data_IF_924367092070
#
_entry.id   IF_924367092070
#
_cell.length_a   1.000
_cell.length_b   1.000
_cell.length_c   1.000
_cell.angle_alpha   90.00
_cell.angle_beta   90.00
_cell.angle_gamma   90.00
#
_symmetry.space_group_name_H-M   'P 1'
#
loop_
_entity.id
_entity.type
_entity.pdbx_description
1 polymer ?
#
# COMPACT_ATOMS: atom_id res chain seq x y z
N UNK A 1 13.15 -13.65 6.08
CA UNK A 1 11.68 -13.61 5.43
C UNK A 1 11.39 -12.50 5.89
N UNK A 2 10.64 -12.00 4.77
CA UNK A 2 9.99 -10.55 4.82
C UNK A 2 8.56 -10.68 4.42
N UNK A 3 7.30 -9.86 5.01
CA UNK A 3 6.11 -10.24 4.76
C UNK A 3 5.36 -8.95 4.21
N UNK A 4 4.41 -9.20 3.81
CA UNK A 4 3.57 -7.94 2.97
C UNK A 4 1.98 -7.94 3.59
N UNK A 5 2.19 -7.66 4.56
CA UNK A 5 0.42 -7.69 4.92
C UNK A 5 -0.52 -6.76 4.01
N UNK A 6 -1.69 -6.86 3.63
CA UNK A 6 -2.62 -6.38 2.50
C UNK A 6 -3.79 -6.35 3.78
N UNK A 7 -4.42 -5.17 4.08
CA UNK A 7 -5.80 -5.17 4.28
C UNK A 7 -6.85 -4.61 3.34
N UNK A 8 -7.74 -5.25 2.82
CA UNK A 8 -8.39 -4.88 1.69
C UNK A 8 -9.63 -5.59 1.30
N UNK A 9 -10.52 -4.92 0.45
CA UNK A 9 -11.61 -5.61 0.09
C UNK A 9 -11.61 -6.87 -1.19
N UNK A 10 -11.96 -7.64 -1.57
CA UNK A 10 -11.90 -8.57 -2.10
C UNK A 10 -11.86 -8.33 -3.47
N UNK A 11 -12.10 -7.56 -4.52
CA UNK A 11 -11.90 -6.78 -5.32
C UNK A 11 -10.59 -6.59 -6.03
N UNK A 12 -9.92 -5.41 -5.02
CA UNK A 12 -8.62 -5.14 -4.86
C UNK A 12 -7.46 -6.32 -4.97
N UNK A 13 -7.99 -7.08 -3.40
CA UNK A 13 -7.25 -8.47 -3.45
C UNK A 13 -6.65 -9.16 -4.62
N UNK A 14 -7.78 -9.26 -5.76
CA UNK A 14 -8.03 -10.09 -7.07
C UNK A 14 -7.09 -9.50 -7.64
N UNK A 15 -7.18 -8.40 -7.65
CA UNK A 15 -6.48 -6.98 -8.74
C UNK A 15 -5.17 -7.25 -8.13
N UNK A 16 -4.92 -7.45 -7.35
CA UNK A 16 -3.45 -7.06 -6.70
C UNK A 16 -2.23 -8.36 -7.12
N UNK A 17 -3.50 -9.36 -6.60
CA UNK A 17 -2.70 -10.52 -6.90
C UNK A 17 -2.60 -11.01 -8.32
N UNK A 18 -3.17 -10.34 -9.31
CA UNK A 18 -3.74 -10.83 -10.60
C UNK A 18 -2.05 -10.04 -11.01
N UNK A 19 -1.78 -9.05 -10.84
CA UNK A 19 -0.71 -7.77 -11.31
C UNK A 19 0.60 -8.32 -10.25
N UNK A 20 0.65 -8.85 -9.02
CA UNK A 20 2.05 -8.96 -8.44
C UNK A 20 2.69 -10.66 -8.66
N UNK A 21 1.69 -11.46 -8.67
CA UNK A 21 1.80 -13.10 -9.01
C UNK A 21 3.48 -13.50 -9.44
N UNK A 22 3.76 -12.60 -10.59
CA UNK A 22 5.06 -12.74 -11.12
C UNK A 22 6.15 -11.75 -10.31
N UNK A 23 6.05 -11.37 -9.45
CA UNK A 23 7.22 -10.23 -9.26
C UNK A 23 7.27 -10.86 -7.60
N UNK A 24 6.38 -10.99 -6.84
CA UNK A 24 6.40 -11.29 -5.60
C UNK A 24 6.06 -12.61 -5.31
N UNK A 25 6.65 -13.51 -4.25
CA UNK A 25 6.39 -15.01 -3.96
C UNK A 25 5.28 -14.67 -3.47
N UNK A 26 4.38 -15.74 -3.82
CA UNK A 26 2.74 -15.67 -3.27
C UNK A 26 2.89 -15.55 -1.31
N UNK A 27 3.65 -16.55 -1.43
CA UNK A 27 3.90 -16.89 0.20
C UNK A 27 4.55 -15.51 0.66
N UNK A 28 4.97 -14.33 0.65
CA UNK A 28 5.40 -13.18 0.79
C UNK A 28 4.00 -12.29 0.95
N UNK A 29 3.00 -12.22 0.55
CA UNK A 29 1.95 -11.53 0.53
C UNK A 29 1.10 -12.21 1.64
N UNK A 30 0.28 -11.57 2.56
CA UNK A 30 -0.41 -11.97 3.37
C UNK A 30 -1.93 -11.40 3.17
N UNK A 31 -2.70 -11.81 3.01
CA UNK A 31 -4.15 -11.39 3.03
C UNK A 31 -4.62 -10.60 4.40
N UNK A 32 -5.14 -10.03 4.59
CA UNK A 32 -5.45 -9.59 5.78
C UNK A 32 -7.06 -9.30 6.29
N UNK A 33 -7.95 -10.35 6.91
CA UNK A 33 -9.32 -9.82 6.58
C UNK A 33 -9.88 -10.04 8.71
N UNK A 34 -10.98 -9.50 8.71
CA UNK A 34 -11.62 -9.74 10.19
C UNK A 34 -11.44 -10.85 10.46
N UNK A 35 -11.43 -11.71 9.92
CA UNK A 35 -11.85 -13.05 10.57
C UNK A 35 -10.00 -13.26 10.88
N UNK A 36 -8.99 -13.17 10.14
CA UNK A 36 -7.64 -13.55 10.62
C UNK A 36 -6.98 -12.50 11.15
N UNK A 37 -7.20 -10.95 10.89
CA UNK A 37 -6.05 -10.29 11.76
C UNK A 37 -6.10 -10.47 13.30
N UNK A 38 -6.69 -11.18 14.03
CA UNK A 38 -5.97 -11.37 15.03
C UNK A 38 -5.00 -12.23 15.11
N UNK A 39 -4.82 -12.90 14.56
CA UNK A 39 -3.56 -14.22 14.56
C UNK A 39 -2.80 -13.51 13.84
N UNK A 40 -2.88 -12.38 13.06
CA UNK A 40 -1.71 -11.74 12.95
C UNK A 40 -1.12 -10.53 13.75
N UNK A 41 -1.62 -10.34 14.46
CA UNK A 41 -1.88 -9.13 15.81
C UNK A 41 0.35 -9.09 16.24
N UNK A 42 0.64 -9.97 15.83
CA UNK A 42 2.30 -10.26 16.82
C UNK A 42 2.78 -10.50 15.36
N UNK A 43 2.84 -10.70 14.17
CA UNK A 43 3.70 -10.80 12.98
C UNK A 43 4.50 -9.55 12.78
N UNK A 44 5.65 -9.78 12.64
CA UNK A 44 6.30 -8.85 11.72
C UNK A 44 6.03 -8.33 10.48
N UNK A 45 5.72 -7.46 9.64
CA UNK A 45 5.58 -7.47 8.84
C UNK A 45 6.74 -6.53 8.36
N UNK A 46 7.17 -6.60 6.98
CA UNK A 46 7.95 -5.55 6.13
C UNK A 46 7.26 -4.67 5.38
N UNK A 47 6.00 -4.57 5.12
CA UNK A 47 5.05 -3.20 4.85
C UNK A 47 3.86 -4.06 5.01
N UNK A 48 3.12 -3.18 6.21
CA UNK A 48 1.47 -3.26 6.31
C UNK A 48 0.59 -2.33 5.37
N UNK A 49 0.24 -2.93 4.51
CA UNK A 49 -1.06 -1.97 3.37
C UNK A 49 -1.97 -1.84 4.08
N UNK A 50 -3.18 -0.60 3.83
CA UNK A 50 -4.19 -0.48 4.48
C UNK A 50 -5.21 0.34 3.99
N UNK A 51 -6.29 -0.29 3.22
CA UNK A 51 -6.71 0.13 2.29
C UNK A 51 -8.44 -0.37 2.67
N UNK A 52 -8.43 -0.49 3.50
CA UNK A 52 -10.18 -1.15 4.02
C UNK A 52 -10.48 -0.15 5.64
N UNK A 53 -11.22 0.04 5.91
CA UNK A 53 -11.55 0.29 6.92
C UNK A 53 -11.63 -0.98 8.30
N UNK A 54 -10.70 -0.38 9.39
CA UNK A 54 -10.58 -1.99 9.97
C UNK A 54 -11.57 -1.58 11.58
N UNK A 55 -11.79 -1.96 12.15
CA UNK A 55 -13.02 -1.60 13.23
C UNK A 55 -12.17 -1.66 14.44
N UNK A 56 -11.24 -3.21 14.59
CA UNK A 56 -11.01 -2.92 15.67
C UNK A 56 -9.47 -2.38 15.73
N UNK A 57 -9.49 -1.52 16.14
CA UNK A 57 -8.41 -0.33 16.23
C UNK A 57 -6.98 -0.76 17.13
N UNK A 58 -7.74 -1.59 18.13
CA UNK A 58 -6.46 -2.11 19.00
C UNK A 58 -5.64 -2.99 18.33
N UNK A 59 -6.06 -4.03 17.63
CA UNK A 59 -5.37 -5.04 16.56
C UNK A 59 -4.69 -4.29 15.63
N UNK A 60 -5.36 -3.35 15.32
CA UNK A 60 -4.60 -2.58 13.59
C UNK A 60 -3.46 -2.10 14.11
N UNK A 61 -3.57 -1.09 15.77
CA UNK A 61 -2.58 -0.38 16.01
C UNK A 61 -1.61 -1.01 16.24
N UNK A 62 -1.52 -2.70 16.92
CA UNK A 62 -0.33 -3.63 17.62
C UNK A 62 0.45 -3.66 15.94
N UNK A 63 -0.34 -4.26 14.88
CA UNK A 63 0.05 -4.72 13.53
C UNK A 63 1.07 -3.43 13.27
N UNK A 64 0.66 -2.09 13.37
CA UNK A 64 1.05 -0.88 12.99
C UNK A 64 2.54 -1.05 13.57
N UNK A 65 2.53 -0.65 14.92
CA UNK A 65 3.72 -1.19 15.77
C UNK A 65 4.81 -2.00 15.15
N UNK A 66 4.78 -3.06 14.90
CA UNK A 66 5.19 -3.80 14.16
C UNK A 66 6.21 -4.02 13.15
N UNK A 67 5.67 -3.23 12.07
CA UNK A 67 5.53 -3.05 11.01
C UNK A 67 6.76 -1.84 10.67
N UNK A 68 7.61 -2.22 9.36
CA UNK A 68 8.47 -1.61 9.32
C UNK A 68 8.02 -0.66 8.36
N UNK A 69 7.41 -0.72 7.43
CA UNK A 69 6.59 0.02 6.62
C UNK A 69 5.21 0.27 6.60
N UNK A 70 4.61 1.32 6.12
CA UNK A 70 2.80 1.84 6.34
C UNK A 70 2.35 2.33 5.63
N UNK A 71 1.74 1.56 4.32
CA UNK A 71 1.27 2.39 3.36
C UNK A 71 -0.10 2.46 3.69
N UNK A 72 -0.86 3.66 3.74
CA UNK A 72 -1.88 4.11 4.32
C UNK A 72 -2.58 5.01 3.18
N UNK A 73 -3.83 4.35 3.16
CA UNK A 73 -4.71 5.08 2.14
C UNK A 73 -5.36 5.91 3.39
N UNK A 74 -5.52 7.52 2.72
CA UNK A 74 -5.53 9.05 3.55
C UNK A 74 -7.00 9.26 3.37
N UNK A 75 -7.65 8.54 2.20
CA UNK A 75 -8.99 9.10 1.72
C UNK A 75 -10.31 8.02 2.76
N UNK A 76 -9.59 6.87 2.89
CA UNK A 76 -10.30 6.06 3.75
C UNK A 76 -10.08 6.27 5.62
N UNK A 77 -9.07 6.49 5.40
CA UNK A 77 -8.93 7.01 7.41
C UNK A 77 -8.13 8.28 7.16
N UNK A 78 -9.60 9.63 7.38
CA UNK A 78 -9.58 10.80 7.64
C UNK A 78 -8.66 11.58 8.21
N UNK A 79 -7.54 11.03 8.95
CA UNK A 79 -6.42 11.51 10.51
C UNK A 79 -5.53 11.32 9.87
N UNK A 80 -4.87 11.25 8.80
CA UNK A 80 -3.43 10.97 8.34
C UNK A 80 -2.40 11.95 9.47
N UNK A 81 -2.85 13.14 9.75
CA UNK A 81 -1.64 14.14 11.02
C UNK A 81 -1.42 13.59 11.57
N UNK A 82 -2.24 12.24 12.67
CA UNK A 82 -1.50 11.75 13.97
C UNK A 82 -0.70 10.56 13.29
N UNK A 83 -1.06 9.96 11.84
CA UNK A 83 -0.17 8.55 12.17
C UNK A 83 1.43 8.80 11.68
N UNK A 84 2.07 10.09 11.25
CA UNK A 84 3.01 10.11 10.57
C UNK A 84 3.87 10.74 11.53
N UNK A 85 2.93 11.55 13.09
CA UNK A 85 3.52 11.22 14.14
C UNK A 85 3.73 10.29 14.82
N UNK A 86 3.19 9.48 14.92
CA UNK A 86 3.41 8.54 15.35
C UNK A 86 4.31 6.83 15.28
N UNK A 87 4.69 7.24 13.95
CA UNK A 87 5.77 5.77 13.58
C UNK A 87 6.45 6.72 11.89
N UNK A 88 7.52 6.33 12.12
CA UNK A 88 8.43 6.65 11.72
C UNK A 88 8.83 6.71 10.12
N UNK A 89 7.60 5.85 9.30
CA UNK A 89 7.92 5.11 7.67
C UNK A 89 6.13 4.63 7.28
N UNK A 90 5.70 6.00 6.99
CA UNK A 90 4.19 6.36 6.71
C UNK A 90 4.13 6.34 5.37
N UNK A 91 3.66 5.56 4.30
CA UNK A 91 3.45 6.37 2.70
C UNK A 91 2.05 6.48 3.17
N UNK A 92 1.58 7.62 3.04
CA UNK A 92 0.41 7.91 2.86
C UNK A 92 0.16 8.07 1.30
N UNK A 93 -1.29 7.14 0.42
CA UNK A 93 -1.75 7.34 -1.12
C UNK A 93 -2.93 7.87 -1.01
N UNK A 94 -3.37 8.69 -2.00
CA UNK A 94 -5.09 8.92 -2.21
C UNK A 94 -5.31 9.90 -2.92
N UNK A 95 -6.43 10.46 -3.38
CA UNK A 95 -6.43 11.66 -3.91
C UNK A 95 -6.37 13.14 -3.44
N UNK A 96 -5.71 13.12 -1.89
CA UNK A 96 -5.65 14.14 -1.51
C UNK A 96 -4.45 14.88 -1.74
N UNK A 97 -4.47 15.86 -2.12
CA UNK A 97 -3.05 16.53 -2.44
C UNK A 97 -1.65 16.55 -1.77
N UNK A 98 -2.00 16.27 -0.29
CA UNK A 98 -1.11 15.93 0.98
C UNK A 98 -0.75 14.76 0.88
N UNK A 99 -0.82 13.84 0.31
CA UNK A 99 -1.04 12.17 -0.07
C UNK A 99 0.97 11.95 -0.35
N UNK A 100 1.43 11.10 0.08
CA UNK A 100 2.78 11.13 -0.42
C UNK A 100 2.36 10.51 -2.01
N UNK A 101 1.77 9.54 -1.97
CA UNK A 101 1.33 9.33 -3.69
C UNK A 101 0.05 9.62 -3.62
N UNK A 102 -0.08 10.17 -4.93
CA UNK A 102 -1.43 10.86 -5.25
C UNK A 102 -1.88 10.51 -6.56
N UNK A 103 -2.91 10.62 -7.49
CA UNK A 103 -3.09 10.83 -8.81
C UNK A 103 -2.96 11.94 -9.46
N UNK A 104 -2.09 12.03 -10.30
CA UNK A 104 -2.30 13.61 -11.03
C UNK A 104 -3.01 13.61 -12.11
N UNK A 105 -3.59 12.67 -12.38
CA UNK A 105 -4.18 12.55 -13.94
C UNK A 105 -4.98 11.12 -13.80
N UNK A 106 -6.33 10.64 -14.52
CA UNK A 106 -7.02 9.55 -14.89
C UNK A 106 -7.72 10.21 -16.20
N UNK A 107 -7.36 9.18 -17.12
CA UNK A 107 -7.96 8.66 -18.79
C UNK A 107 -8.93 7.45 -18.19
N UNK A 108 -9.62 6.48 -19.50
CA UNK A 108 -9.91 5.35 -19.93
C UNK A 108 -8.68 4.74 -19.66
N UNK A 109 -7.75 4.53 -19.73
CA UNK A 109 -6.82 3.48 -20.23
C UNK A 109 -5.81 3.29 -19.17
N UNK A 110 -5.17 4.83 -18.60
CA UNK A 110 -4.30 4.86 -17.87
C UNK A 110 -4.72 5.71 -16.38
N UNK A 111 -3.55 5.42 -15.38
CA UNK A 111 -3.86 6.26 -14.24
C UNK A 111 -2.18 7.27 -14.06
N UNK A 112 -1.99 8.57 -14.23
CA UNK A 112 -0.75 9.45 -13.93
C UNK A 112 -0.61 9.13 -12.33
N UNK A 113 0.75 8.80 -11.82
CA UNK A 113 0.85 8.22 -10.09
C UNK A 113 2.01 9.37 -9.92
N UNK A 114 2.03 10.31 -9.27
CA UNK A 114 2.30 11.50 -8.73
C UNK A 114 2.99 10.94 -7.52
N UNK A 115 4.53 10.74 -7.21
CA UNK A 115 4.76 10.48 -6.06
C UNK A 115 5.50 11.68 -5.30
N UNK A 116 4.69 12.40 -4.18
CA UNK A 116 5.70 13.88 -4.11
C UNK A 116 6.27 14.20 -3.21
N UNK A 117 6.81 12.37 -2.46
CA UNK A 117 7.72 12.70 -1.48
C UNK A 117 8.79 11.51 -1.67
N UNK A 118 10.10 11.62 -1.47
CA UNK A 118 11.27 10.96 -1.37
C UNK A 118 10.72 9.68 -0.12
N UNK A 119 10.33 8.06 -1.04
CA UNK A 119 9.84 7.37 -0.03
C UNK A 119 11.21 6.32 0.52
N UNK A 120 11.36 6.34 1.80
CA UNK A 120 12.58 5.45 2.15
C UNK A 120 12.52 3.82 1.84
N UNK A 121 13.19 3.34 0.98
CA UNK A 121 13.00 1.98 0.24
C UNK A 121 14.11 1.33 0.45
N UNK A 122 14.94 0.67 1.77
CA UNK A 122 16.18 0.00 1.98
C UNK A 122 17.24 0.33 1.30
N UNK A 123 18.06 1.09 1.69
CA UNK A 123 19.46 1.69 1.13
C UNK A 123 19.36 2.65 0.08
N UNK A 124 17.58 2.75 -0.89
CA UNK A 124 17.54 3.37 -2.02
C UNK A 124 16.14 4.52 -1.33
N UNK A 125 16.76 5.31 -2.23
CA UNK A 125 15.24 6.66 -2.15
C UNK A 125 14.63 6.48 -3.43
N UNK A 126 13.34 6.50 -3.67
CA UNK A 126 12.67 6.79 -4.61
C UNK A 126 12.53 8.32 -4.69
N UNK A 127 12.99 9.37 -6.20
CA UNK A 127 12.85 10.38 -5.76
C UNK A 127 11.33 10.32 -6.27
N UNK A 128 11.01 12.15 -6.00
CA UNK A 128 10.09 12.92 -6.83
C UNK A 128 10.02 12.46 -8.12
N UNK A 129 8.83 11.74 -8.43
CA UNK A 129 8.83 11.33 -10.26
C UNK A 129 6.82 11.43 -9.93
N UNK A 130 7.02 11.30 -11.53
CA UNK A 130 5.26 10.76 -11.93
C UNK A 130 5.51 9.01 -12.87
N UNK A 131 4.40 8.11 -12.15
CA UNK A 131 4.48 6.91 -13.31
C UNK A 131 3.39 6.89 -13.56
N UNK A 132 3.03 6.24 -15.08
CA UNK A 132 2.62 5.90 -16.06
C UNK A 132 1.82 4.54 -15.65
N UNK A 133 0.39 4.60 -14.89
CA UNK A 133 -0.29 3.13 -14.67
C UNK A 133 -1.23 2.93 -15.83
N UNK A 134 -0.82 2.05 -16.28
CA UNK A 134 -1.52 1.18 -17.71
C UNK A 134 -2.66 0.39 -17.15
N UNK A 135 -4.64 0.64 -17.39
CA UNK A 135 -5.24 0.13 -16.82
C UNK A 135 -5.09 -1.19 -17.44
N UNK A 136 -5.20 -2.50 -17.22
CA UNK A 136 -5.44 -3.81 -18.40
C UNK A 136 -7.05 -3.69 -18.10
N UNK A 137 -7.40 -5.06 -18.75
CA UNK A 137 -8.61 -5.44 -19.07
C UNK A 137 -9.60 -5.61 -17.72
N UNK A 138 -9.14 -5.77 -16.47
CA UNK A 138 -9.30 -6.23 -14.99
C UNK A 138 -9.36 -4.30 -14.67
N UNK A 139 -10.72 -3.74 -14.45
CA UNK A 139 -11.05 -2.73 -14.07
C UNK A 139 -10.38 -2.35 -13.16
N UNK A 140 -8.96 -2.13 -13.06
CA UNK A 140 -8.38 -1.36 -12.05
C UNK A 140 -7.96 0.09 -11.34
N UNK A 141 -8.86 -0.07 -10.56
CA UNK A 141 -9.21 1.23 -10.02
C UNK A 141 -8.34 1.91 -9.45
N UNK A 142 -7.99 3.45 -9.13
CA UNK A 142 -6.74 4.61 -8.91
C UNK A 142 -6.24 3.99 -7.22
N UNK A 143 -6.90 3.66 -6.71
CA UNK A 143 -6.35 2.78 -5.16
C UNK A 143 -5.35 1.49 -5.32
N UNK A 144 -5.84 0.36 -6.00
CA UNK A 144 -5.40 -0.37 -6.76
C UNK A 144 -3.85 0.08 -7.53
N UNK A 145 -4.25 0.74 -8.29
CA UNK A 145 -3.08 1.68 -9.20
C UNK A 145 -2.06 2.24 -8.52
N UNK A 146 -2.69 2.47 -6.87
CA UNK A 146 -1.13 3.24 -6.03
C UNK A 146 -1.00 2.22 -5.10
N UNK A 147 -1.43 1.75 -5.21
CA UNK A 147 -1.21 -0.06 -3.92
C UNK A 147 -0.18 -0.58 -4.76
N UNK A 148 -0.06 -1.20 -6.27
CA UNK A 148 0.68 -1.66 -6.87
C UNK A 148 1.58 -0.71 -7.19
N UNK A 149 1.65 0.16 -7.52
CA UNK A 149 3.03 1.33 -8.01
C UNK A 149 4.00 1.19 -6.59
N UNK A 150 3.49 1.31 -5.21
CA UNK A 150 4.04 1.46 -4.70
C UNK A 150 4.71 0.19 -4.37
N UNK A 151 4.03 -0.77 -4.09
CA UNK A 151 4.49 -2.21 -4.19
C UNK A 151 5.74 -2.09 -5.27
N UNK A 152 5.83 -2.23 -6.48
CA UNK A 152 6.45 -2.23 -7.56
C UNK A 152 8.10 -1.18 -7.57
N UNK A 153 7.75 -0.22 -6.60
CA UNK A 153 8.68 0.44 -6.19
C UNK A 153 9.65 -0.29 -4.87
N UNK A 154 8.80 -0.66 -4.50
CA UNK A 154 9.84 -1.36 -2.77
C UNK A 154 10.42 -2.57 -2.99
N UNK A 155 9.63 -3.79 -3.92
CA UNK A 155 9.89 -4.74 -4.06
C UNK A 155 10.13 -5.34 -5.78
N UNK A 156 10.08 -4.67 -6.75
CA UNK A 156 10.09 -4.94 -7.96
C UNK A 156 11.70 -6.01 -7.75
N UNK A 157 11.84 -7.05 -7.73
CA UNK A 157 13.42 -7.18 -7.79
C UNK A 157 14.13 -7.28 -9.35
N UNK A 158 13.68 -6.77 -10.39
CA UNK A 158 13.85 -6.09 -11.57
C UNK A 158 14.09 -4.94 -12.10
N UNK A 159 14.66 -4.25 -10.90
CA UNK A 159 15.10 -3.08 -11.01
C UNK A 159 15.94 -2.83 -10.20
#
# INVERSE_FOLDING_TARGET
MFFIGIITDKNSENNIKNRMINKIDENEIIFLNKENLENFKNVKFDSIIVNEEVENKYILKKILEKSKYIVWNSDIHCKSENLKNSYSNVITYGYNSKATVTISSATEENYLIFIQENIPMNDKITGIQEVKFEKNENNINAYDGMIITIMDLMYDKNK
#
